data_IF_462865918269
#
_entry.id   IF_462865918269
#
_cell.length_a   1.000
_cell.length_b   1.000
_cell.length_c   1.000
_cell.angle_alpha   90.00
_cell.angle_beta   90.00
_cell.angle_gamma   90.00
#
_symmetry.space_group_name_H-M   'P 1'
#
loop_
_entity.id
_entity.type
_entity.pdbx_description
1 polymer ?
#
# COMPACT_ATOMS: atom_id res chain seq x y z
N UNK A 1 -2.87 5.50 15.24
CA UNK A 1 -3.96 5.78 14.37
C UNK A 1 -5.19 4.96 15.27
N UNK A 2 -6.26 5.77 14.79
CA UNK A 2 -7.66 5.73 15.88
C UNK A 2 -8.21 4.53 15.51
N UNK A 3 -8.74 4.48 14.18
CA UNK A 3 -8.87 3.18 13.49
C UNK A 3 -8.63 3.28 11.63
N UNK A 4 -8.90 2.50 11.29
CA UNK A 4 -8.74 1.89 9.92
C UNK A 4 -8.73 3.48 8.77
N UNK A 5 -9.92 4.30 9.10
CA UNK A 5 -10.21 5.28 8.25
C UNK A 5 -10.24 6.60 9.10
N UNK A 6 -9.55 6.38 10.41
CA UNK A 6 -9.33 7.59 10.66
C UNK A 6 -7.70 7.67 11.74
N UNK A 7 -6.86 8.60 11.48
CA UNK A 7 -5.91 8.84 12.08
C UNK A 7 -6.16 10.22 12.43
N UNK A 8 -5.69 10.49 13.72
CA UNK A 8 -5.46 11.54 14.24
C UNK A 8 -4.06 12.02 13.77
N UNK A 9 -4.12 13.23 13.54
CA UNK A 9 -3.15 14.16 13.38
C UNK A 9 -2.24 14.35 14.57
N UNK A 10 -0.43 13.30 14.67
CA UNK A 10 0.18 14.18 15.90
C UNK A 10 0.66 15.70 15.33
N UNK A 11 1.28 16.39 16.23
CA UNK A 11 1.85 17.62 16.18
C UNK A 11 2.87 17.63 15.35
N UNK A 12 3.30 16.77 14.93
CA UNK A 12 4.43 16.24 13.63
C UNK A 12 3.86 16.58 12.33
N UNK A 13 3.03 15.55 12.13
CA UNK A 13 1.64 15.66 10.73
C UNK A 13 1.05 17.35 10.61
N UNK A 14 0.40 17.75 11.94
CA UNK A 14 0.05 19.29 11.62
C UNK A 14 1.19 19.75 11.16
N UNK A 15 2.55 20.17 11.73
CA UNK A 15 3.07 21.05 11.18
C UNK A 15 4.38 20.66 9.35
N UNK A 16 4.02 19.21 9.51
CA UNK A 16 4.27 18.87 8.27
C UNK A 16 3.84 19.52 6.79
N UNK A 17 1.95 19.28 7.24
CA UNK A 17 1.48 19.91 6.14
C UNK A 17 1.76 21.60 6.25
N UNK A 18 1.57 21.96 6.98
CA UNK A 18 1.81 23.49 7.52
C UNK A 18 3.08 24.02 6.71
N UNK A 19 3.98 23.23 7.10
CA UNK A 19 5.31 23.23 6.29
C UNK A 19 5.88 23.37 4.55
N UNK A 20 4.38 22.19 4.08
CA UNK A 20 4.24 21.69 3.02
C UNK A 20 4.08 22.65 2.05
N UNK A 21 2.54 23.49 2.16
CA UNK A 21 2.27 24.72 2.31
C UNK A 21 2.66 25.98 2.34
N UNK A 22 3.80 26.48 3.17
CA UNK A 22 4.35 27.33 3.03
C UNK A 22 5.38 27.74 1.80
N UNK A 23 6.08 26.17 1.94
CA UNK A 23 6.91 26.11 0.58
C UNK A 23 6.05 26.00 -0.36
N UNK A 24 4.77 25.69 -0.63
CA UNK A 24 4.64 25.85 -1.79
C UNK A 24 4.18 27.25 -2.03
N UNK A 25 3.72 27.81 -1.36
CA UNK A 25 3.39 29.67 -1.28
C UNK A 25 4.44 30.23 -1.97
N UNK A 26 5.94 29.68 -0.85
CA UNK A 26 6.78 30.19 -1.84
C UNK A 26 7.78 30.29 -2.74
N UNK A 27 7.08 29.35 -3.79
CA UNK A 27 7.48 28.63 -4.59
C UNK A 27 8.85 27.83 -4.41
N UNK A 28 9.27 27.22 -3.30
CA UNK A 28 9.89 26.77 -3.15
C UNK A 28 10.05 25.40 -2.64
N UNK A 29 9.02 24.49 -3.00
CA UNK A 29 8.39 23.33 -2.76
C UNK A 29 8.65 22.40 -3.60
N UNK A 30 9.25 21.49 -3.29
CA UNK A 30 9.71 19.68 -4.18
C UNK A 30 8.76 19.53 -4.01
N UNK A 31 8.14 18.87 -4.93
CA UNK A 31 6.91 17.71 -4.85
C UNK A 31 7.70 16.34 -4.54
N UNK A 32 7.11 15.18 -3.97
CA UNK A 32 7.22 14.15 -3.22
C UNK A 32 6.05 13.47 -3.24
N UNK A 33 6.42 11.84 -4.28
CA UNK A 33 5.88 11.28 -4.95
C UNK A 33 5.39 10.41 -3.36
N UNK A 34 3.90 10.25 -3.43
CA UNK A 34 2.75 9.88 -2.54
C UNK A 34 2.57 10.32 -1.10
N UNK A 35 3.26 11.59 -1.73
CA UNK A 35 2.68 12.75 -0.48
C UNK A 35 1.87 14.16 -0.83
N UNK A 36 3.07 14.93 -1.72
CA UNK A 36 2.68 16.22 -2.41
C UNK A 36 2.79 16.40 -4.15
N UNK A 37 2.29 17.39 -4.89
CA UNK A 37 1.94 17.89 -6.27
C UNK A 37 1.98 19.23 -7.01
N UNK A 38 2.56 19.70 -7.82
CA UNK A 38 2.16 20.43 -8.04
C UNK A 38 1.48 20.38 -9.27
N UNK A 39 0.49 21.07 -9.81
CA UNK A 39 -0.17 21.22 -11.15
C UNK A 39 -0.71 22.41 -11.76
N UNK A 40 -0.47 22.70 -12.77
CA UNK A 40 -0.91 23.96 -13.69
C UNK A 40 -2.46 23.68 -13.91
N UNK A 41 -2.85 24.75 -14.46
CA UNK A 41 -4.34 24.66 -15.14
C UNK A 41 -4.41 23.33 -16.17
N UNK A 42 -3.54 23.69 -16.69
CA UNK A 42 -3.41 22.93 -18.11
C UNK A 42 -3.28 21.22 -17.82
N UNK A 43 -2.72 20.64 -16.65
CA UNK A 43 -2.57 19.45 -15.97
C UNK A 43 -3.75 18.81 -15.50
N UNK A 44 -4.29 20.28 -15.07
CA UNK A 44 -5.86 20.00 -13.89
C UNK A 44 -6.74 19.53 -15.07
N UNK A 45 -6.85 20.38 -16.49
CA UNK A 45 -8.13 20.20 -17.73
C UNK A 45 -7.35 18.97 -18.04
N UNK A 46 -6.14 18.17 -18.50
CA UNK A 46 -5.87 17.10 -18.97
C UNK A 46 -6.70 15.77 -17.88
N UNK A 47 -6.76 15.86 -16.78
CA UNK A 47 -7.30 15.04 -16.01
C UNK A 47 -8.98 15.66 -15.94
N UNK A 48 -9.77 15.62 -16.67
CA UNK A 48 -10.79 16.48 -16.72
C UNK A 48 -11.42 16.95 -15.54
N UNK A 49 -10.67 18.57 -14.74
CA UNK A 49 -10.62 18.62 -13.96
C UNK A 49 -11.02 17.76 -12.51
N UNK A 50 -10.56 16.39 -12.59
CA UNK A 50 -10.43 15.78 -11.14
C UNK A 50 -9.48 16.11 -9.80
N UNK A 51 -9.91 16.20 -9.16
CA UNK A 51 -8.74 16.67 -7.99
C UNK A 51 -8.19 15.72 -7.24
N UNK A 52 -8.95 14.57 -7.46
CA UNK A 52 -8.34 12.99 -6.53
C UNK A 52 -6.84 13.28 -6.70
N UNK A 53 -6.45 13.41 -5.43
CA UNK A 53 -4.68 13.45 -5.11
C UNK A 53 -4.10 12.31 -5.71
N UNK A 54 -4.27 11.07 -5.59
CA UNK A 54 -3.85 10.00 -6.47
C UNK A 54 -3.77 10.39 -8.03
N UNK A 55 -4.60 11.04 -8.80
CA UNK A 55 -4.25 11.48 -9.89
C UNK A 55 -2.88 12.19 -9.90
N UNK A 56 -2.41 12.79 -9.42
CA UNK A 56 -1.12 13.79 -9.25
C UNK A 56 -0.27 13.16 -8.89
N UNK A 57 -0.59 13.12 -7.39
CA UNK A 57 0.86 12.89 -6.00
C UNK A 57 1.70 11.55 -6.39
N UNK A 58 0.90 10.23 -7.22
CA UNK A 58 1.75 9.55 -8.03
C UNK A 58 1.41 8.69 -6.42
N UNK A 59 3.14 7.30 -6.86
CA UNK A 59 3.07 6.71 -5.66
C UNK A 59 4.01 6.41 -4.96
N UNK A 60 4.76 6.34 -3.93
CA UNK A 60 5.96 6.80 -3.31
C UNK A 60 6.76 5.45 -3.63
N UNK A 61 7.92 5.77 -3.95
CA UNK A 61 8.83 4.69 -4.33
C UNK A 61 9.43 3.67 -3.25
N UNK A 62 8.84 2.17 -3.48
CA UNK A 62 9.39 1.73 -2.35
C UNK A 62 11.28 1.55 -2.90
N UNK A 63 11.62 1.47 -1.72
CA UNK A 63 12.72 0.87 -1.78
C UNK A 63 13.05 -0.61 -2.26
N UNK A 64 13.80 -0.58 -4.14
CA UNK A 64 13.85 -1.53 -4.58
C UNK A 64 14.69 -2.56 -3.56
N UNK A 65 13.94 -3.90 -3.90
CA UNK A 65 14.55 -4.61 -2.86
C UNK A 65 15.93 -5.40 -3.50
N UNK A 66 16.29 -5.28 -4.59
CA UNK A 66 17.13 -5.11 -5.33
C UNK A 66 16.84 -7.01 -6.05
N UNK A 67 15.72 -6.97 -6.24
CA UNK A 67 15.53 -8.58 -6.68
C UNK A 67 14.73 -7.96 -7.66
N UNK A 68 15.49 -8.76 -8.76
CA UNK A 68 14.82 -8.71 -10.67
C UNK A 68 13.35 -9.48 -10.24
N UNK A 69 11.94 -8.75 -10.96
CA UNK A 69 10.66 -8.94 -10.49
C UNK A 69 10.41 -10.53 -11.58
N UNK A 70 11.00 -10.93 -12.00
CA UNK A 70 10.75 -12.38 -12.25
C UNK A 70 11.31 -13.45 -11.79
N UNK A 71 12.57 -12.74 -11.01
CA UNK A 71 13.32 -13.99 -9.75
C UNK A 71 12.23 -14.05 -8.31
N UNK A 72 11.98 -12.44 -7.84
CA UNK A 72 10.69 -12.17 -7.02
C UNK A 72 9.64 -13.25 -7.07
N UNK A 73 9.38 -13.21 -8.85
CA UNK A 73 7.81 -13.87 -8.94
C UNK A 73 8.40 -15.43 -8.37
N UNK A 74 9.57 -16.01 -9.48
CA UNK A 74 9.28 -17.43 -8.61
C UNK A 74 9.44 -17.84 -7.10
N UNK A 75 10.04 -16.87 -6.65
CA UNK A 75 10.58 -17.36 -5.43
C UNK A 75 8.82 -16.88 -4.35
N UNK A 76 8.52 -16.01 -4.82
CA UNK A 76 7.21 -16.13 -3.80
C UNK A 76 6.20 -16.91 -4.69
N UNK A 77 6.15 -17.54 -5.86
CA UNK A 77 5.42 -18.65 -6.31
C UNK A 77 5.30 -20.02 -5.60
N UNK A 78 6.90 -20.03 -5.76
CA UNK A 78 7.33 -21.31 -4.93
C UNK A 78 6.85 -21.41 -3.76
N UNK A 79 7.17 -19.80 -2.88
CA UNK A 79 6.62 -19.83 -1.25
C UNK A 79 4.82 -20.43 -1.55
N UNK A 80 4.12 -19.59 -1.90
CA UNK A 80 2.78 -19.61 -2.23
C UNK A 80 2.59 -21.01 -2.37
N UNK A 81 3.16 -21.73 -3.02
CA UNK A 81 3.01 -23.09 -3.37
C UNK A 81 3.03 -23.96 -2.33
N UNK A 82 4.08 -24.21 -1.70
CA UNK A 82 4.27 -24.61 -0.26
C UNK A 82 3.56 -24.67 0.64
N UNK A 83 3.13 -23.69 0.54
CA UNK A 83 1.99 -22.65 2.12
C UNK A 83 0.43 -23.43 1.14
N UNK A 84 0.68 -23.58 0.55
CA UNK A 84 -0.81 -24.60 -0.72
C UNK A 84 -0.63 -26.14 0.14
N UNK A 85 0.19 -26.18 -0.14
CA UNK A 85 0.52 -27.97 0.00
C UNK A 85 0.49 -28.33 2.00
N UNK A 86 0.74 -27.32 2.52
CA UNK A 86 1.15 -27.40 4.07
C UNK A 86 -0.45 -27.18 4.31
N UNK A 87 -1.10 -26.38 3.62
CA UNK A 87 -2.59 -25.96 3.98
C UNK A 87 -3.60 -27.40 4.03
N UNK A 88 -3.24 -27.96 2.93
CA UNK A 88 -3.94 -29.26 2.65
C UNK A 88 -3.60 -30.32 3.13
N UNK A 89 -2.48 -30.65 4.05
CA UNK A 89 -1.56 -31.22 4.84
C UNK A 89 -2.74 -31.11 5.91
N UNK A 90 -2.91 -29.74 6.82
CA UNK A 90 -3.30 -29.93 8.33
C UNK A 90 -4.77 -29.82 7.94
N UNK A 91 -5.39 -29.34 6.76
CA UNK A 91 -6.74 -29.89 6.87
C UNK A 91 -6.91 -31.20 6.42
N UNK A 92 -6.41 -32.37 5.96
CA UNK A 92 -6.75 -33.24 5.87
C UNK A 92 -6.45 -34.09 7.42
N UNK A 93 -5.05 -33.34 8.42
CA UNK A 93 -5.37 -33.70 9.51
C UNK A 93 -6.10 -33.22 10.57
N UNK A 94 -6.67 -31.71 10.55
CA UNK A 94 -7.80 -31.59 10.88
C UNK A 94 -9.37 -32.58 10.90
N UNK A 95 -9.86 -32.72 9.92
CA UNK A 95 -10.69 -34.06 9.20
C UNK A 95 -10.67 -35.28 9.89
N UNK A 96 -9.87 -35.67 10.37
CA UNK A 96 -9.21 -37.22 10.61
C UNK A 96 -9.31 -36.83 11.81
N UNK A 97 -8.83 -36.12 12.61
CA UNK A 97 -8.86 -35.44 14.14
C UNK A 97 -10.11 -35.40 14.32
N UNK A 98 -11.01 -34.85 13.79
CA UNK A 98 -12.82 -34.54 13.86
C UNK A 98 -13.48 -35.52 13.75
N UNK A 99 -12.95 -36.44 12.68
CA UNK A 99 -13.78 -38.18 12.08
C UNK A 99 -13.41 -38.90 13.50
N UNK A 100 -12.58 -38.89 14.04
CA UNK A 100 -12.26 -39.54 15.44
C UNK A 100 -12.99 -39.48 16.39
N UNK A 101 -13.07 -38.22 16.65
CA UNK A 101 -14.70 -37.84 17.51
C UNK A 101 -15.75 -37.30 17.38
N UNK A 102 -16.13 -38.13 16.32
CA UNK A 102 -17.80 -38.26 15.57
C UNK A 102 -18.27 -37.30 15.10
N UNK A 103 -17.21 -36.12 14.34
CA UNK A 103 -17.78 -35.34 13.42
C UNK A 103 -17.15 -35.16 12.08
N UNK A 104 -18.40 -35.75 10.84
CA UNK A 104 -18.13 -35.56 9.49
C UNK A 104 -17.84 -34.37 9.13
N UNK A 105 -16.64 -33.94 8.45
CA UNK A 105 -16.70 -33.06 7.19
C UNK A 105 -16.45 -33.29 6.17
#
# INVERSE_FOLDING_TARGET
>A
MVDKNHRDFSDEDIKKLGDTFEAFQNGTLEPVKGFCAIADIQEIARQDFILTPGRYVGIEEQEDDGEPFDDKMKRLTAELTGLFAKSHELEAEIRKNLGAIGYEM
#
